data_IF_278886356591
#
_entry.id   IF_278886356591
#
_cell.length_a   1.000
_cell.length_b   1.000
_cell.length_c   1.000
_cell.angle_alpha   90.00
_cell.angle_beta   90.00
_cell.angle_gamma   90.00
#
_symmetry.space_group_name_H-M   'P 1'
#
loop_
_entity.id
_entity.type
_entity.pdbx_description
1 polymer ?
#
# COMPACT_ATOMS: atom_id res chain seq x y z
N UNK A 1 -19.30 -21.25 -19.38
CA UNK A 1 -19.23 -20.33 -18.65
C UNK A 1 -18.00 -20.73 -17.54
N UNK A 2 -17.08 -19.86 -17.33
CA UNK A 2 -16.39 -19.53 -16.15
C UNK A 2 -16.96 -20.42 -14.49
N UNK A 3 -15.74 -20.81 -14.23
CA UNK A 3 -16.38 -21.64 -12.30
C UNK A 3 -15.17 -20.39 -11.45
N UNK A 4 -15.36 -19.24 -12.57
CA UNK A 4 -14.27 -18.04 -11.15
C UNK A 4 -15.22 -17.22 -11.40
N UNK A 5 -15.23 -16.63 -10.18
CA UNK A 5 -15.72 -14.94 -9.61
C UNK A 5 -14.68 -14.20 -8.55
N UNK A 6 -14.33 -13.70 -9.52
CA UNK A 6 -13.27 -11.95 -8.25
C UNK A 6 -14.51 -11.69 -7.56
N UNK A 7 -13.86 -11.50 -6.40
CA UNK A 7 -14.64 -10.70 -5.77
C UNK A 7 -13.76 -9.45 -5.16
N UNK A 8 -13.86 -8.32 -5.19
CA UNK A 8 -12.92 -7.47 -4.32
C UNK A 8 -13.40 -6.60 -3.30
N UNK A 9 -12.99 -6.43 -2.44
CA UNK A 9 -12.75 -5.13 -1.39
C UNK A 9 -12.21 -3.90 -1.47
N UNK A 10 -13.37 -2.89 -2.00
CA UNK A 10 -12.74 -1.68 -2.84
C UNK A 10 -13.51 -1.15 -3.38
N UNK A 11 -13.40 0.09 -3.99
CA UNK A 11 -14.24 1.09 -5.29
C UNK A 11 -12.96 1.47 -5.94
N UNK A 12 -12.08 1.82 -6.17
CA UNK A 12 -11.00 2.68 -6.30
C UNK A 12 -10.92 2.01 -7.66
N UNK A 13 -9.63 2.39 -8.27
CA UNK A 13 -9.07 2.45 -9.75
C UNK A 13 -8.21 0.98 -9.55
N UNK A 14 -7.41 0.53 -8.73
CA UNK A 14 -7.02 -0.67 -8.29
C UNK A 14 -8.13 -2.02 -8.19
N UNK A 15 -9.24 -1.55 -7.85
CA UNK A 15 -10.65 -2.61 -8.15
C UNK A 15 -10.83 -2.55 -9.63
N UNK A 16 -11.17 -1.27 -10.44
CA UNK A 16 -10.97 -1.78 -11.58
C UNK A 16 -10.04 -2.66 -12.63
N UNK A 17 -8.99 -1.95 -12.09
CA UNK A 17 -7.97 -2.76 -12.64
C UNK A 17 -7.86 -4.46 -12.91
N UNK A 18 -7.88 -4.79 -10.95
CA UNK A 18 -8.04 -6.23 -10.98
C UNK A 18 -9.58 -6.62 -11.95
N UNK A 19 -10.58 -5.86 -12.12
CA UNK A 19 -12.01 -6.71 -12.53
C UNK A 19 -11.44 -6.76 -14.19
N UNK A 20 -11.18 -5.99 -14.34
CA UNK A 20 -10.66 -5.51 -16.13
C UNK A 20 -9.66 -7.00 -16.34
N UNK A 21 -8.76 -7.32 -15.61
CA UNK A 21 -7.53 -7.91 -16.02
C UNK A 21 -8.45 -9.38 -15.98
N UNK A 22 -9.36 -9.63 -14.78
CA UNK A 22 -10.18 -10.74 -15.03
C UNK A 22 -11.01 -10.86 -15.96
N UNK A 23 -11.71 -10.11 -16.46
CA UNK A 23 -12.53 -9.95 -17.58
C UNK A 23 -11.49 -10.45 -19.02
N UNK A 24 -10.71 -9.41 -19.07
CA UNK A 24 -9.76 -9.57 -20.49
C UNK A 24 -9.53 -11.02 -20.60
N UNK A 25 -8.87 -12.01 -19.27
CA UNK A 25 -8.28 -13.12 -19.59
C UNK A 25 -9.22 -14.42 -19.62
N UNK A 26 -10.90 -14.44 -18.86
CA UNK A 26 -11.52 -15.23 -18.09
C UNK A 26 -12.82 -15.12 -18.79
N UNK A 27 -13.07 -13.48 -19.34
CA UNK A 27 -14.79 -12.93 -19.61
C UNK A 27 -15.25 -13.14 -18.35
N UNK A 28 -15.13 -12.94 -17.57
CA UNK A 28 -16.07 -13.02 -16.25
C UNK A 28 -16.34 -11.44 -15.77
N UNK A 29 -17.32 -11.32 -15.16
CA UNK A 29 -17.72 -10.24 -14.52
C UNK A 29 -17.17 -10.24 -13.42
N UNK A 30 -16.85 -9.00 -11.94
CA UNK A 30 -16.36 -9.34 -10.75
C UNK A 30 -17.47 -8.85 -10.03
N UNK A 31 -17.48 -9.20 -8.33
CA UNK A 31 -18.36 -8.57 -7.57
C UNK A 31 -17.72 -7.60 -6.41
N UNK A 32 -17.66 -6.54 -5.71
CA UNK A 32 -17.02 -5.51 -5.35
C UNK A 32 -17.53 -4.92 -4.27
N UNK A 33 -17.20 -4.37 -2.96
CA UNK A 33 -17.69 -4.14 -1.84
C UNK A 33 -17.01 -3.53 -1.02
N UNK A 34 -17.39 -2.02 -1.00
CA UNK A 34 -17.08 -1.03 -0.42
C UNK A 34 -17.89 -0.13 0.33
N UNK A 35 -17.47 1.10 1.28
CA UNK A 35 -17.94 1.85 2.29
C UNK A 35 -18.82 3.20 0.88
N UNK A 36 -17.89 2.98 -0.27
CA UNK A 36 -18.71 4.41 -0.60
C UNK A 36 -18.66 3.84 -2.12
N UNK A 37 -19.47 4.30 -3.46
CA UNK A 37 -19.47 4.38 -4.60
C UNK A 37 -18.48 5.20 -5.47
N UNK A 38 -17.32 4.60 -5.87
CA UNK A 38 -16.22 5.39 -6.33
C UNK A 38 -16.82 5.67 -7.95
N UNK A 39 -16.37 6.17 -9.30
CA UNK A 39 -16.72 6.45 -10.54
C UNK A 39 -16.30 4.95 -11.27
N UNK A 40 -15.13 4.20 -10.86
CA UNK A 40 -14.28 3.60 -11.63
C UNK A 40 -15.11 2.39 -11.44
N UNK A 41 -15.61 1.95 -10.53
CA UNK A 41 -16.38 0.74 -10.32
C UNK A 41 -17.93 1.01 -9.88
N UNK A 42 -18.32 2.04 -9.80
CA UNK A 42 -19.83 2.39 -9.74
C UNK A 42 -20.58 2.70 -11.19
N UNK A 43 -20.13 3.02 -12.12
CA UNK A 43 -20.36 2.67 -13.60
C UNK A 43 -20.09 1.97 -14.97
N UNK A 44 -19.40 1.03 -14.12
CA UNK A 44 -18.60 -0.41 -14.74
C UNK A 44 -19.24 -0.97 -15.13
N UNK A 45 -19.36 -1.69 -16.30
CA UNK A 45 -19.88 -2.91 -17.01
C UNK A 45 -19.71 -4.30 -16.66
N UNK A 46 -18.58 -4.51 -15.71
CA UNK A 46 -17.73 -5.54 -15.41
C UNK A 46 -17.89 -5.47 -13.93
N UNK A 47 -17.82 -4.77 -13.67
CA UNK A 47 -18.11 -4.95 -11.76
C UNK A 47 -19.72 -4.93 -11.11
N UNK A 48 -20.34 -5.87 -10.84
CA UNK A 48 -21.14 -5.82 -9.86
C UNK A 48 -20.79 -5.14 -8.50
N UNK A 49 -21.27 -3.80 -8.17
CA UNK A 49 -20.63 -2.99 -6.88
C UNK A 49 -22.09 -2.72 -5.77
N UNK A 50 -21.45 -3.06 -4.99
CA UNK A 50 -22.24 -3.03 -3.63
C UNK A 50 -21.51 -1.96 -2.82
N UNK A 51 -22.14 -0.56 -2.47
CA UNK A 51 -22.18 -0.42 -0.90
C UNK A 51 -22.59 -1.01 0.23
N UNK A 52 -21.78 -0.93 1.26
CA UNK A 52 -21.74 -1.31 2.91
C UNK A 52 -20.88 -0.42 3.56
N UNK A 53 -21.96 0.73 4.17
CA UNK A 53 -20.89 1.52 4.94
C UNK A 53 -20.04 1.18 6.02
N UNK A 54 -19.81 -0.28 6.60
CA UNK A 54 -19.56 0.03 7.43
C UNK A 54 -18.53 -1.51 7.20
N UNK A 55 -18.03 -1.63 5.56
CA UNK A 55 -17.45 -2.39 4.97
C UNK A 55 -16.03 -2.64 5.74
N UNK A 56 -15.34 -1.13 6.26
CA UNK A 56 -14.39 -1.83 7.52
C UNK A 56 -14.29 -2.23 8.55
N UNK A 57 -15.52 -2.22 8.99
CA UNK A 57 -15.24 -3.23 10.02
C UNK A 57 -14.98 -4.82 9.69
N UNK A 58 -14.52 -5.66 10.09
CA UNK A 58 -13.83 -6.96 10.26
C UNK A 58 -15.11 -7.98 10.26
N UNK A 59 -15.84 -8.10 11.13
CA UNK A 59 -16.80 -8.86 11.15
C UNK A 59 -18.11 -8.87 10.62
N UNK A 60 -18.07 -7.37 10.15
CA UNK A 60 -19.00 -7.13 8.55
C UNK A 60 -18.62 -7.93 7.34
N UNK A 61 -17.29 -7.50 7.11
CA UNK A 61 -16.33 -7.92 6.12
C UNK A 61 -16.81 -9.87 6.32
N UNK A 62 -16.34 -10.34 7.17
CA UNK A 62 -16.67 -11.87 7.67
C UNK A 62 -17.88 -12.19 7.16
N UNK A 63 -19.20 -11.49 7.54
CA UNK A 63 -20.60 -11.74 6.86
C UNK A 63 -21.01 -11.90 5.79
N UNK A 64 -20.83 -10.39 5.27
CA UNK A 64 -21.01 -10.36 3.64
C UNK A 64 -20.20 -11.23 3.01
N UNK A 65 -18.88 -11.92 3.20
CA UNK A 65 -18.34 -12.62 2.21
C UNK A 65 -18.54 -14.15 2.55
N UNK A 66 -19.08 -14.57 3.80
CA UNK A 66 -19.33 -15.96 4.06
C UNK A 66 -21.02 -16.05 3.08
N UNK A 67 -22.03 -15.07 3.29
CA UNK A 67 -23.81 -15.01 2.59
C UNK A 67 -23.08 -15.02 1.32
N UNK A 68 -21.97 -14.21 0.38
CA UNK A 68 -21.70 -14.35 -1.08
C UNK A 68 -21.29 -15.69 -1.16
N UNK A 69 -20.29 -16.97 -0.57
CA UNK A 69 -19.74 -17.23 -0.68
C UNK A 69 -20.80 -18.95 -0.70
N UNK A 70 -21.82 -18.67 0.60
CA UNK A 70 -22.82 -19.71 0.66
C UNK A 70 -23.96 -19.35 -1.19
N UNK A 71 -23.83 -18.22 -1.08
CA UNK A 71 -25.08 -18.48 -2.36
C UNK A 71 -24.21 -18.53 -3.59
N UNK A 72 -22.46 -19.16 -4.19
CA UNK A 72 -22.20 -19.39 -4.91
C UNK A 72 -21.31 -20.70 -4.59
N UNK A 73 -22.15 -21.43 -4.32
CA UNK A 73 -21.75 -22.89 -4.06
C UNK A 73 -21.35 -23.94 -5.22
N UNK A 74 -19.68 -24.27 -4.94
CA UNK A 74 -19.19 -25.19 -6.26
C UNK A 74 -18.72 -24.16 -7.12
N UNK A 75 -18.22 -22.75 -6.76
CA UNK A 75 -17.42 -21.75 -7.82
C UNK A 75 -16.09 -21.61 -7.34
N UNK A 76 -15.11 -21.24 -7.89
CA UNK A 76 -13.80 -20.47 -7.07
C UNK A 76 -13.53 -19.48 -7.17
N UNK A 77 -14.13 -19.07 -5.80
CA UNK A 77 -13.84 -17.57 -5.40
C UNK A 77 -12.05 -16.72 -5.19
N UNK A 78 -12.10 -15.70 -6.08
CA UNK A 78 -10.87 -15.13 -5.52
C UNK A 78 -11.03 -14.06 -5.30
N UNK A 79 -10.59 -13.96 -4.02
CA UNK A 79 -10.90 -12.36 -3.29
C UNK A 79 -9.41 -11.84 -3.10
N UNK A 80 -9.61 -10.78 -2.90
CA UNK A 80 -8.47 -9.28 -3.25
C UNK A 80 -8.79 -8.23 -2.53
N UNK A 81 -8.11 -7.46 -1.70
CA UNK A 81 -8.24 -6.13 -1.18
C UNK A 81 -6.92 -5.26 -1.99
N UNK A 82 -8.22 -4.19 -2.44
CA UNK A 82 -8.01 -3.44 -3.62
C UNK A 82 -7.34 -1.77 -2.48
N UNK A 83 -7.09 -2.09 -1.46
CA UNK A 83 -6.26 -0.80 -0.54
C UNK A 83 -5.68 -1.33 0.26
N UNK A 84 -4.30 -0.99 1.17
CA UNK A 84 -4.37 -1.57 2.25
C UNK A 84 -4.77 -1.46 3.20
N UNK A 85 -5.54 -1.46 3.17
CA UNK A 85 -6.95 -1.17 4.66
C UNK A 85 -7.40 -2.83 4.48
N UNK A 86 -7.79 -3.26 3.45
CA UNK A 86 -8.79 -4.25 2.87
C UNK A 86 -7.95 -5.51 2.76
N UNK A 87 -6.61 -5.18 2.35
CA UNK A 87 -5.65 -6.28 2.62
C UNK A 87 -5.38 -6.80 3.74
N UNK A 88 -5.24 -5.69 4.61
CA UNK A 88 -4.48 -6.49 5.62
C UNK A 88 -5.90 -7.18 6.16
N UNK A 89 -7.27 -6.45 6.52
CA UNK A 89 -8.11 -6.94 6.90
C UNK A 89 -8.42 -8.41 6.52
N UNK A 90 -8.30 -9.11 5.05
CA UNK A 90 -8.64 -10.01 4.79
C UNK A 90 -7.12 -11.01 5.24
N UNK A 91 -5.99 -10.69 5.10
CA UNK A 91 -4.56 -10.98 6.10
C UNK A 91 -5.11 -11.69 7.17
N UNK A 92 -5.58 -10.89 7.92
CA UNK A 92 -5.64 -10.13 9.15
C UNK A 92 -7.09 -11.94 9.71
N UNK A 93 -7.76 -11.58 9.03
CA UNK A 93 -8.99 -13.03 8.89
C UNK A 93 -8.67 -14.18 8.36
N UNK A 94 -7.73 -14.66 7.46
CA UNK A 94 -7.39 -15.40 6.30
C UNK A 94 -7.70 -17.13 6.79
N UNK A 95 -8.03 -17.14 7.77
CA UNK A 95 -8.33 -18.17 8.38
C UNK A 95 -9.59 -18.74 8.41
N UNK A 96 -10.53 -17.66 8.60
CA UNK A 96 -11.92 -17.38 8.85
C UNK A 96 -12.87 -17.87 6.99
N UNK A 97 -11.96 -17.54 5.97
CA UNK A 97 -12.19 -16.80 4.76
C UNK A 97 -11.69 -18.36 3.84
N UNK A 98 -11.87 -19.72 4.46
CA UNK A 98 -11.37 -21.18 3.61
C UNK A 98 -12.75 -21.35 2.53
N UNK A 99 -13.35 -20.17 2.03
CA UNK A 99 -13.96 -20.42 0.60
C UNK A 99 -13.62 -19.50 -0.38
N UNK A 100 -12.32 -19.05 -0.13
CA UNK A 100 -11.87 -17.88 -1.02
C UNK A 100 -10.56 -18.36 -1.29
N UNK A 101 -9.57 -18.26 -2.57
CA UNK A 101 -8.54 -18.59 -2.68
C UNK A 101 -8.06 -16.76 -2.88
N UNK A 102 -7.39 -16.43 -1.69
CA UNK A 102 -6.96 -15.26 -0.91
C UNK A 102 -5.59 -15.26 -1.20
N UNK A 103 -4.47 -14.59 -2.21
CA UNK A 103 -3.36 -14.11 -2.26
C UNK A 103 -2.80 -13.49 -1.21
N UNK A 104 -1.67 -13.38 -0.73
CA UNK A 104 -0.86 -12.42 0.44
C UNK A 104 -0.10 -13.67 0.97
N UNK A 105 1.09 -12.84 1.95
CA UNK A 105 0.99 -13.44 3.03
C UNK A 105 0.98 -14.03 4.25
N UNK A 106 1.28 -14.64 5.21
CA UNK A 106 1.02 -15.06 6.19
C UNK A 106 0.86 -13.58 7.37
N UNK A 107 -0.43 -13.44 8.03
CA UNK A 107 -0.72 -12.46 8.92
C UNK A 107 0.82 -11.89 9.62
N UNK A 108 1.49 -12.53 10.27
CA UNK A 108 2.81 -12.06 11.00
C UNK A 108 3.92 -11.41 9.78
N UNK A 109 4.22 -12.61 8.83
CA UNK A 109 4.80 -11.64 7.76
C UNK A 109 4.53 -10.47 7.19
N UNK A 110 3.06 -10.11 6.92
CA UNK A 110 2.78 -8.44 6.32
C UNK A 110 2.72 -7.71 7.27
N UNK A 111 2.69 -7.92 8.81
CA UNK A 111 3.05 -7.10 9.82
C UNK A 111 4.36 -6.49 9.96
N UNK A 112 5.55 -7.43 9.62
CA UNK A 112 6.82 -7.20 9.73
C UNK A 112 7.32 -6.10 8.19
N UNK A 113 6.24 -5.88 7.35
CA UNK A 113 6.28 -5.49 5.85
C UNK A 113 6.13 -4.30 5.78
N UNK A 114 4.53 -4.09 6.17
CA UNK A 114 3.44 -3.04 6.30
C UNK A 114 3.78 -1.91 6.33
N UNK A 115 4.67 -1.23 7.70
CA UNK A 115 5.26 -0.45 8.53
C UNK A 115 6.54 -0.03 7.81
N UNK A 116 6.71 1.20 7.54
CA UNK A 116 8.24 1.28 6.61
C UNK A 116 9.30 1.11 7.85
N UNK A 117 9.06 1.83 9.22
CA UNK A 117 10.28 1.38 10.18
C UNK A 117 10.90 -0.48 10.29
N UNK A 118 9.43 -1.43 10.44
CA UNK A 118 9.62 -2.20 9.91
C UNK A 118 10.13 -3.00 8.91
N UNK A 119 10.05 -2.60 7.93
CA UNK A 119 10.66 -2.75 6.40
C UNK A 119 11.68 -2.60 6.35
N UNK A 120 12.17 -1.27 7.18
CA UNK A 120 13.91 -0.83 6.82
C UNK A 120 14.33 -1.83 7.76
N UNK A 121 14.18 -2.39 8.95
CA UNK A 121 14.97 -3.60 9.46
C UNK A 121 14.87 -4.89 8.77
N UNK A 122 14.13 -5.06 7.98
CA UNK A 122 13.98 -6.32 7.31
C UNK A 122 14.92 -6.16 6.03
N UNK A 123 15.23 -4.78 5.27
CA UNK A 123 15.59 -4.61 4.40
C UNK A 123 17.57 -4.61 4.89
N UNK A 124 17.86 -4.11 6.44
CA UNK A 124 18.78 -4.86 7.05
C UNK A 124 19.54 -5.66 6.67
N UNK A 125 18.48 -7.00 7.30
CA UNK A 125 18.68 -8.07 7.81
C UNK A 125 19.24 -9.13 6.36
N UNK A 126 18.26 -8.77 5.32
CA UNK A 126 18.73 -9.25 4.07
C UNK A 126 19.80 -8.42 3.24
N UNK A 127 20.22 -7.40 3.21
CA UNK A 127 21.05 -6.54 2.65
C UNK A 127 20.42 -5.79 1.35
N UNK A 128 19.18 -5.66 1.63
CA UNK A 128 18.45 -4.95 0.74
C UNK A 128 18.56 -3.24 0.99
N UNK A 129 19.27 -2.86 -0.46
CA UNK A 129 19.40 -1.19 -0.02
C UNK A 129 18.47 -0.59 0.07
N UNK A 130 18.99 0.80 0.72
CA UNK A 130 17.39 1.51 1.49
C UNK A 130 18.03 2.60 1.57
N UNK A 131 17.37 3.92 1.24
CA UNK A 131 18.34 5.36 1.55
C UNK A 131 17.93 5.79 3.18
N UNK A 132 19.58 5.74 3.55
CA UNK A 132 19.56 6.34 5.03
C UNK A 132 18.66 7.10 5.89
N UNK A 133 18.14 6.30 6.80
CA UNK A 133 17.05 6.43 7.86
C UNK A 133 16.92 6.45 9.21
N UNK A 134 16.49 7.78 9.70
CA UNK A 134 16.40 7.41 11.01
C UNK A 134 14.63 7.32 11.30
N UNK A 135 14.61 6.86 12.24
CA UNK A 135 13.68 5.95 12.87
C UNK A 135 13.37 7.26 14.64
N UNK A 136 12.47 7.80 14.74
CA UNK A 136 11.88 8.73 15.71
C UNK A 136 10.61 7.78 16.39
N UNK A 137 10.63 7.81 17.72
CA UNK A 137 9.77 7.21 18.21
C UNK A 137 8.53 8.26 19.39
N UNK A 138 9.44 9.21 19.07
CA UNK A 138 8.70 10.43 19.95
C UNK A 138 9.02 11.97 19.27
N UNK A 139 8.69 13.26 19.68
CA UNK A 139 9.39 14.22 19.44
C UNK A 139 10.48 14.64 19.47
N UNK A 140 11.55 15.09 19.01
CA UNK A 140 12.86 15.52 19.56
C UNK A 140 12.93 16.98 19.34
N UNK A 141 14.30 17.88 19.82
CA UNK A 141 14.16 18.93 19.59
C UNK A 141 14.76 19.11 18.07
N UNK A 142 15.20 20.66 17.82
CA UNK A 142 16.05 20.49 16.19
C UNK A 142 17.58 20.52 16.81
N UNK A 143 17.96 20.23 17.88
CA UNK A 143 19.75 20.03 18.12
C UNK A 143 19.86 18.29 17.98
N UNK A 144 18.70 17.68 17.79
CA UNK A 144 18.74 15.98 17.79
C UNK A 144 19.05 16.10 16.42
N UNK A 145 18.28 16.92 15.59
CA UNK A 145 18.48 16.65 14.32
C UNK A 145 19.40 17.19 13.01
N UNK A 146 20.48 17.94 13.56
CA UNK A 146 21.88 18.37 13.33
C UNK A 146 22.32 17.08 12.00
N UNK A 147 22.89 17.40 10.63
CA UNK A 147 23.33 17.18 9.55
C UNK A 147 24.34 15.70 10.49
N UNK A 148 25.23 16.06 11.62
CA UNK A 148 26.07 15.33 12.36
C UNK A 148 25.09 14.07 12.63
N UNK A 149 24.17 14.20 13.16
CA UNK A 149 23.59 13.51 13.71
C UNK A 149 22.63 12.31 13.17
N UNK A 150 21.89 13.14 12.10
CA UNK A 150 21.44 12.34 11.33
C UNK A 150 22.10 11.53 9.90
N UNK A 151 23.73 11.87 10.14
CA UNK A 151 24.39 10.96 9.31
C UNK A 151 24.11 11.48 7.67
N UNK A 152 22.95 12.47 7.61
CA UNK A 152 23.08 12.79 6.01
C UNK A 152 22.98 14.50 5.99
N UNK A 153 22.46 14.99 5.00
CA UNK A 153 22.66 16.67 4.89
C UNK A 153 20.84 16.74 4.15
N UNK A 154 20.55 18.11 4.57
CA UNK A 154 19.11 18.59 4.39
C UNK A 154 19.17 19.07 2.72
N UNK A 155 17.86 18.76 1.98
CA UNK A 155 16.87 18.70 2.92
C UNK A 155 16.77 16.90 2.93
N UNK A 156 15.92 16.86 4.05
CA UNK A 156 15.51 15.85 3.93
C UNK A 156 13.83 14.88 3.94
N UNK A 157 13.44 14.10 3.97
CA UNK A 157 12.10 13.79 3.96
C UNK A 157 11.67 13.60 4.98
N UNK A 158 10.21 13.69 6.32
CA UNK A 158 9.94 13.55 6.72
C UNK A 158 8.37 12.63 6.69
N UNK A 159 7.94 11.54 7.37
CA UNK A 159 7.11 10.48 6.59
C UNK A 159 6.51 9.81 7.94
N UNK A 160 5.38 9.37 7.89
CA UNK A 160 4.93 8.23 9.01
C UNK A 160 5.25 7.10 8.52
N UNK A 161 5.95 6.29 9.76
CA UNK A 161 5.67 4.66 9.65
C UNK A 161 4.31 3.99 9.41
N UNK A 162 3.49 4.14 9.51
CA UNK A 162 2.33 3.32 9.47
C UNK A 162 1.15 4.43 8.98
N UNK A 163 0.94 4.40 7.17
CA UNK A 163 0.35 5.12 6.79
C UNK A 163 -1.39 5.14 7.42
N UNK A 164 -1.78 3.85 7.46
CA UNK A 164 -3.00 3.77 8.03
C UNK A 164 -3.42 4.45 9.23
N UNK A 165 -2.97 4.08 10.33
CA UNK A 165 -3.31 4.67 11.67
C UNK A 165 -2.90 6.24 11.60
N UNK A 166 -1.96 6.69 10.62
CA UNK A 166 -1.95 8.35 10.09
C UNK A 166 -3.17 8.64 9.57
N UNK A 167 -3.85 8.21 8.70
CA UNK A 167 -5.10 8.84 7.98
C UNK A 167 -6.13 9.04 9.33
N UNK A 168 -5.79 8.39 10.31
CA UNK A 168 -7.02 8.41 10.90
C UNK A 168 -7.19 9.45 12.07
N UNK A 169 -5.92 10.12 12.40
CA UNK A 169 -5.39 11.50 12.95
C UNK A 169 -4.95 12.40 12.18
N UNK A 170 -6.35 13.10 11.61
CA UNK A 170 -6.23 14.32 10.95
C UNK A 170 -5.89 15.32 11.48
N UNK A 171 -5.35 16.07 10.90
CA UNK A 171 -5.03 17.89 10.85
C UNK A 171 -4.87 18.46 9.98
N UNK A 172 -5.13 20.26 9.84
CA UNK A 172 -4.88 21.16 9.43
C UNK A 172 -4.16 21.19 7.80
N UNK A 173 -2.82 21.07 7.89
CA UNK A 173 -1.74 20.91 6.96
C UNK A 173 -1.37 19.54 6.90
N UNK A 174 -1.88 18.31 6.68
CA UNK A 174 -1.74 16.70 6.65
C UNK A 174 -1.22 16.54 5.20
N UNK A 175 -0.05 16.09 5.71
CA UNK A 175 0.35 15.81 4.26
C UNK A 175 0.83 14.16 4.15
N UNK A 176 1.22 13.28 3.15
CA UNK A 176 1.47 12.29 3.16
C UNK A 176 2.90 11.64 3.30
N UNK A 177 3.61 13.00 2.92
CA UNK A 177 5.20 13.23 2.81
C UNK A 177 5.63 14.57 3.02
N UNK A 178 6.66 14.88 4.00
CA UNK A 178 7.17 15.71 4.18
C UNK A 178 8.19 16.68 3.71
N UNK A 179 8.92 17.40 3.17
CA UNK A 179 10.03 18.00 2.81
C UNK A 179 10.49 18.60 3.69
N UNK A 180 11.65 18.39 4.71
CA UNK A 180 12.57 19.34 5.54
C UNK A 180 13.13 20.21 4.94
N UNK A 181 13.83 21.49 5.03
CA UNK A 181 14.93 21.67 4.27
C UNK A 181 16.03 22.66 5.45
N UNK A 182 15.09 22.36 6.91
CA UNK A 182 16.42 22.33 8.14
C UNK A 182 15.91 21.64 9.32
N UNK A 183 16.73 21.39 10.60
CA UNK A 183 16.39 20.42 11.41
C UNK A 183 15.04 20.93 12.21
N UNK A 184 15.53 22.59 12.32
CA UNK A 184 13.75 23.17 12.96
C UNK A 184 12.70 22.80 12.26
N UNK A 185 12.57 22.98 10.83
CA UNK A 185 11.62 22.23 10.14
C UNK A 185 11.01 20.86 10.30
N UNK A 186 12.18 20.08 10.70
CA UNK A 186 12.32 18.47 10.69
C UNK A 186 11.18 18.51 12.27
N UNK A 187 12.00 18.93 13.12
CA UNK A 187 11.13 19.08 14.57
C UNK A 187 9.62 19.54 14.67
N UNK A 188 9.46 20.39 13.73
CA UNK A 188 8.14 21.12 14.09
C UNK A 188 7.29 20.19 13.38
N UNK A 189 7.62 19.60 12.15
CA UNK A 189 6.62 19.10 12.00
C UNK A 189 6.67 17.56 12.35
N UNK A 190 7.62 16.88 12.82
CA UNK A 190 7.53 15.78 13.77
C UNK A 190 6.73 16.04 14.72
N UNK A 191 6.80 16.78 15.49
CA UNK A 191 6.13 17.67 16.49
C UNK A 191 5.09 17.70 16.18
N UNK A 192 4.11 18.12 15.06
CA UNK A 192 2.76 18.49 14.64
C UNK A 192 2.49 17.32 14.90
N UNK A 193 2.80 16.32 14.00
CA UNK A 193 2.04 15.02 13.61
C UNK A 193 2.17 13.96 15.12
N UNK A 194 3.08 14.20 16.21
CA UNK A 194 2.54 13.71 17.48
C UNK A 194 1.35 14.35 18.45
N UNK A 195 1.60 15.50 18.06
CA UNK A 195 0.14 15.95 19.20
C UNK A 195 -1.32 16.04 18.25
N UNK A 196 -1.17 15.40 16.88
CA UNK A 196 -2.27 15.27 16.32
C UNK A 196 -2.70 13.97 17.00
N UNK A 197 -2.04 13.16 17.90
CA UNK A 197 -2.18 12.00 18.51
C UNK A 197 -1.96 10.57 17.60
N UNK A 198 -1.12 10.53 16.62
CA UNK A 198 -0.55 9.75 16.35
C UNK A 198 0.33 8.84 16.87
N UNK A 199 0.08 7.72 17.00
CA UNK A 199 0.42 6.82 17.88
C UNK A 199 1.83 5.87 17.58
N UNK A 200 2.28 5.83 16.06
CA UNK A 200 3.53 5.00 15.73
C UNK A 200 4.81 6.13 15.51
N UNK A 201 5.54 5.68 14.94
CA UNK A 201 6.86 5.62 14.57
C UNK A 201 7.08 6.72 13.47
N UNK A 202 7.94 8.03 13.56
CA UNK A 202 8.41 8.73 12.28
C UNK A 202 9.84 8.31 11.66
N UNK A 203 9.71 8.37 10.30
CA UNK A 203 10.65 7.82 9.65
C UNK A 203 11.45 9.29 8.86
N UNK A 204 12.65 9.62 9.25
CA UNK A 204 13.43 10.70 8.63
C UNK A 204 14.38 10.18 7.90
N UNK A 205 14.18 10.55 6.51
CA UNK A 205 15.00 9.98 5.13
C UNK A 205 15.77 10.56 4.55
N UNK A 206 16.39 9.94 4.15
CA UNK A 206 17.93 11.09 2.99
C UNK A 206 17.13 11.25 2.26
N UNK A 207 16.77 12.56 1.41
CA UNK A 207 16.43 12.65 0.10
C UNK A 207 17.18 12.19 -0.98
N UNK A 208 16.75 11.10 -1.55
CA UNK A 208 16.84 10.53 -2.88
C UNK A 208 16.79 11.94 -4.03
N UNK A 209 17.55 12.03 -4.53
CA UNK A 209 17.81 12.93 -5.71
C UNK A 209 17.52 12.75 -7.17
N UNK A 210 16.74 13.49 -7.82
CA UNK A 210 15.80 12.74 -9.44
C UNK A 210 14.43 13.21 -9.41
N UNK A 211 13.86 13.94 -10.23
CA UNK A 211 12.36 13.65 -10.91
C UNK A 211 11.53 12.52 -10.60
N UNK A 212 10.23 12.45 -11.26
CA UNK A 212 9.48 11.73 -11.35
C UNK A 212 10.22 10.37 -12.55
N UNK A 213 10.55 11.24 -13.07
CA UNK A 213 11.38 10.35 -14.30
C UNK A 213 12.37 9.01 -13.91
N UNK A 214 12.97 9.45 -12.66
CA UNK A 214 14.21 8.66 -12.31
C UNK A 214 13.49 7.46 -11.09
N UNK A 215 12.03 7.60 -10.95
CA UNK A 215 11.52 6.54 -9.87
C UNK A 215 10.72 5.24 -10.93
N UNK A 216 11.16 4.24 -10.20
CA UNK A 216 10.98 2.77 -10.67
C UNK A 216 9.86 2.14 -9.67
N UNK A 217 9.22 1.39 -10.12
CA UNK A 217 8.20 0.37 -9.82
C UNK A 217 8.09 -1.11 -9.96
N UNK A 218 9.17 -1.76 -9.08
CA UNK A 218 8.93 -2.93 -9.52
C UNK A 218 7.58 -3.83 -8.66
N UNK A 219 6.65 -4.75 -9.12
CA UNK A 219 6.00 -5.27 -9.18
C UNK A 219 6.13 -7.07 -9.32
N UNK A 220 5.93 -7.48 -8.40
CA UNK A 220 6.26 -9.36 -8.24
C UNK A 220 5.00 -9.43 -7.70
N UNK A 221 5.24 -11.22 -8.20
CA UNK A 221 3.92 -11.80 -7.56
C UNK A 221 5.25 -13.37 -7.62
N UNK A 222 4.91 -13.58 -5.81
CA UNK A 222 5.52 -15.03 -5.64
C UNK A 222 4.29 -15.67 -5.18
N UNK A 223 4.74 -17.20 -5.51
CA UNK A 223 3.85 -18.70 -5.15
C UNK A 223 4.19 -18.68 -3.83
N UNK A 224 2.91 -19.61 -3.20
CA UNK A 224 3.33 -20.35 -2.39
C UNK A 224 4.68 -20.99 -1.91
N UNK A 225 5.36 -21.24 -2.33
CA UNK A 225 6.74 -21.62 -2.65
C UNK A 225 7.76 -20.65 -1.92
N UNK A 226 7.20 -18.99 -2.27
CA UNK A 226 8.53 -18.02 -2.32
C UNK A 226 9.10 -17.98 -3.76
N UNK A 227 8.71 -18.89 -4.32
CA UNK A 227 9.27 -18.82 -6.17
C UNK A 227 8.56 -17.62 -6.59
N UNK A 228 9.23 -16.53 -7.69
CA UNK A 228 9.02 -15.57 -7.99
C UNK A 228 8.02 -15.85 -9.52
N UNK A 229 7.08 -15.68 -9.55
CA UNK A 229 6.44 -15.89 -11.13
C UNK A 229 6.54 -15.01 -12.79
N UNK A 230 5.87 -13.88 -11.71
CA UNK A 230 5.68 -12.66 -12.76
C UNK A 230 6.64 -11.49 -12.02
N UNK A 231 7.24 -10.85 -12.74
CA UNK A 231 7.36 -9.59 -12.36
C UNK A 231 7.29 -8.35 -13.98
N UNK A 232 7.26 -7.41 -13.02
CA UNK A 232 6.76 -6.08 -13.96
C UNK A 232 7.84 -4.59 -13.71
N UNK A 233 8.52 -4.24 -14.44
CA UNK A 233 8.76 -3.00 -14.06
C UNK A 233 8.54 -2.17 -14.56
N UNK A 234 8.17 -0.97 -13.36
CA UNK A 234 7.46 0.15 -14.77
C UNK A 234 8.12 1.49 -14.32
N UNK A 235 8.25 2.27 -15.12
CA UNK A 235 8.90 3.60 -15.11
C UNK A 235 7.61 4.59 -14.77
N UNK A 236 8.18 5.06 -14.25
CA UNK A 236 6.70 6.45 -13.69
C UNK A 236 7.23 7.73 -14.77
N UNK A 237 6.46 8.23 -15.24
CA UNK A 237 6.19 9.17 -16.24
C UNK A 237 6.02 10.68 -15.80
N UNK A 238 4.73 10.24 -14.66
CA UNK A 238 4.21 11.19 -13.86
C UNK A 238 3.91 10.93 -12.78
N UNK A 239 4.12 11.26 -11.54
CA UNK A 239 3.45 11.39 -10.11
C UNK A 239 1.96 12.18 -10.12
N UNK A 240 1.44 11.76 -8.83
CA UNK A 240 0.22 12.76 -8.14
C UNK A 240 0.97 13.75 -7.29
N UNK A 241 0.96 14.86 -7.95
CA UNK A 241 1.25 16.35 -7.44
C UNK A 241 0.30 16.82 -6.42
N UNK A 242 -0.42 16.03 -5.81
CA UNK A 242 -1.40 16.05 -4.77
C UNK A 242 -0.93 16.16 -3.21
N UNK A 243 -1.43 16.79 -2.04
CA UNK A 243 -0.87 16.83 -0.83
C UNK A 243 -0.72 15.46 -0.04
N UNK A 244 -2.35 14.73 -0.90
CA UNK A 244 -2.82 13.34 -0.49
C UNK A 244 -2.23 12.33 -1.47
N UNK A 245 -2.08 12.52 -2.49
CA UNK A 245 -1.74 11.80 -3.66
C UNK A 245 0.17 11.71 -3.89
N UNK A 246 0.85 12.71 -3.23
CA UNK A 246 2.30 12.26 -3.63
C UNK A 246 2.65 11.04 -3.48
N UNK A 247 3.69 10.43 -4.43
CA UNK A 247 4.17 9.03 -4.21
C UNK A 247 3.28 8.04 -4.74
N UNK A 248 2.34 8.43 -5.14
CA UNK A 248 1.38 7.77 -6.10
C UNK A 248 1.74 7.50 -7.34
N UNK A 249 1.72 6.63 -8.61
CA UNK A 249 1.77 7.09 -9.70
C UNK A 249 0.64 7.09 -10.30
N UNK A 250 0.70 8.39 -11.22
CA UNK A 250 -0.60 8.65 -11.91
C UNK A 250 -0.24 7.94 -13.63
N UNK A 251 1.17 7.75 -14.29
CA UNK A 251 1.24 7.13 -15.00
C UNK A 251 1.92 6.68 -14.93
N UNK A 252 2.46 5.18 -15.53
CA UNK A 252 3.54 3.87 -15.35
C UNK A 252 3.91 3.43 -17.12
N UNK A 253 5.03 3.50 -17.33
CA UNK A 253 5.32 2.74 -18.82
C UNK A 253 5.83 1.68 -18.00
N UNK A 254 5.78 0.15 -18.53
CA UNK A 254 6.86 -1.36 -18.34
C UNK A 254 8.03 -0.51 -19.24
N UNK A 255 8.64 -1.22 -18.33
CA UNK A 255 10.46 -1.32 -19.02
C UNK A 255 10.76 -2.79 -18.91
N UNK A 256 12.30 -2.72 -19.37
CA UNK A 256 12.62 -4.07 -19.32
C UNK A 256 13.13 -4.46 -17.84
N UNK A 257 13.18 -5.28 -17.57
CA UNK A 257 13.53 -5.75 -15.75
C UNK A 257 15.25 -5.73 -15.65
N UNK A 258 15.61 -6.38 -16.91
CA UNK A 258 17.01 -6.48 -16.90
C UNK A 258 17.74 -5.26 -16.86
N UNK A 259 17.00 -3.93 -17.15
CA UNK A 259 17.64 -2.46 -17.24
C UNK A 259 18.40 -1.76 -15.37
N UNK A 260 17.34 -3.10 -14.44
CA UNK A 260 17.92 -2.58 -13.14
C UNK A 260 18.77 -3.19 -12.39
N UNK A 261 20.51 -3.10 -12.03
CA UNK A 261 21.14 -4.44 -11.40
C UNK A 261 20.48 -5.00 -9.95
N UNK A 262 19.56 -3.71 -9.61
CA UNK A 262 18.74 -4.54 -8.00
C UNK A 262 18.20 -5.47 -8.64
N UNK A 263 17.29 -5.74 -9.65
CA UNK A 263 16.54 -6.86 -9.65
C UNK A 263 16.90 -8.39 -9.89
N UNK A 264 18.85 -8.23 -10.23
CA UNK A 264 19.36 -9.73 -10.13
C UNK A 264 19.38 -9.99 -9.07
N UNK A 265 18.96 -9.29 -7.50
CA UNK A 265 19.01 -9.84 -6.67
C UNK A 265 17.97 -10.00 -5.47
N UNK A 266 16.90 -10.12 -6.23
CA UNK A 266 15.57 -10.18 -6.13
C UNK A 266 14.84 -11.25 -6.39
#
# INVERSE_FOLDING_TARGET
>A
MSDIIPVFLGADLNCYNFARAFHDAYGVESYAYGRYPMAPTKYSKIIHFTTVPDMDNEDTMLRILHEFAAQHKGKRLYLFGCTDDYAAMIIRRKAELTEYISPGPAADLYGSIQKKAEFYEVCEKFGIPYPDSIILTAPVDAAELTEDKLGFAYPIIVKPSSSVDYWKHPFDTMKKVYTAATPAEAAEIVKTIYASGYPDRMVLQKMVPGGDDHMRVLTAFSDENGKVRAMCLGHTMVEEHTPHGLGNHAAIVSEDTTSLPLVENI
#
